data_IF_426051805226
#
_entry.id   IF_426051805226
#
_cell.length_a   1.000
_cell.length_b   1.000
_cell.length_c   1.000
_cell.angle_alpha   90.00
_cell.angle_beta   90.00
_cell.angle_gamma   90.00
#
_symmetry.space_group_name_H-M   'P 1'
#
loop_
_entity.id
_entity.type
_entity.pdbx_description
1 polymer ?
#
# COMPACT_ATOMS: atom_id res chain seq x y z
N UNK A 1 -34.94 25.53 16.11
CA UNK A 1 -33.59 25.49 16.77
C UNK A 1 -32.61 24.51 16.60
N UNK A 2 -31.78 24.26 15.92
CA UNK A 2 -30.65 24.87 15.94
C UNK A 2 -29.71 23.13 15.92
N UNK A 3 -29.04 23.09 15.12
CA UNK A 3 -27.96 23.13 14.56
C UNK A 3 -26.71 22.10 15.50
N UNK A 4 -26.28 21.51 14.87
CA UNK A 4 -24.81 20.83 14.99
C UNK A 4 -24.30 20.41 13.57
N UNK A 5 -23.92 21.07 12.90
CA UNK A 5 -23.19 20.20 11.82
C UNK A 5 -21.89 20.17 12.07
N UNK A 6 -21.24 19.72 11.52
CA UNK A 6 -19.62 20.14 10.92
C UNK A 6 -18.44 19.18 11.70
N UNK A 7 -17.67 18.23 11.45
CA UNK A 7 -16.37 17.74 11.27
C UNK A 7 -15.73 16.73 11.07
N UNK A 8 -15.31 16.44 9.81
CA UNK A 8 -14.02 16.13 9.53
C UNK A 8 -14.32 15.06 8.04
N UNK A 9 -14.32 16.24 7.19
CA UNK A 9 -13.91 15.80 5.97
C UNK A 9 -12.11 16.50 6.16
N UNK A 10 -11.37 15.14 5.93
CA UNK A 10 -10.03 15.48 5.46
C UNK A 10 -9.21 14.40 5.83
N UNK A 11 -8.87 13.31 4.63
CA UNK A 11 -7.88 12.68 3.93
C UNK A 11 -8.43 12.16 2.82
N UNK A 12 -8.48 12.46 1.63
CA UNK A 12 -8.75 12.36 0.31
C UNK A 12 -7.58 13.16 -0.13
N UNK A 13 -7.29 12.70 -0.76
CA UNK A 13 -5.73 13.17 -1.52
C UNK A 13 -4.79 12.19 -1.52
N UNK A 14 -4.04 11.52 -1.79
CA UNK A 14 -3.48 11.33 -3.08
C UNK A 14 -2.77 10.08 -3.42
N UNK A 15 -2.98 9.94 -4.71
CA UNK A 15 -2.48 8.14 -5.29
C UNK A 15 -3.42 8.18 -6.83
N UNK A 16 -3.43 9.02 -7.49
CA UNK A 16 -4.26 9.39 -9.26
C UNK A 16 -3.44 9.79 -9.77
N UNK A 17 -2.16 9.22 -10.09
CA UNK A 17 -1.36 9.03 -11.33
C UNK A 17 -0.01 8.04 -11.67
N UNK A 18 -1.23 6.89 -12.62
CA UNK A 18 -0.55 5.40 -13.14
C UNK A 18 -0.94 5.65 -14.34
N UNK A 19 -1.75 6.88 -15.16
CA UNK A 19 -2.39 6.30 -16.59
C UNK A 19 -1.40 7.69 -17.16
N UNK A 20 -0.12 7.52 -17.41
CA UNK A 20 0.28 8.18 -18.80
C UNK A 20 0.54 7.16 -19.57
N UNK A 21 -0.33 7.61 -20.73
CA UNK A 21 -0.15 7.08 -22.27
C UNK A 21 1.08 7.06 -22.65
N UNK A 22 1.58 5.11 -22.97
CA UNK A 22 2.59 5.54 -23.77
C UNK A 22 2.60 5.05 -25.01
N UNK A 23 2.97 6.46 -25.54
CA UNK A 23 2.93 6.90 -27.29
C UNK A 23 4.00 6.11 -27.60
N UNK A 24 4.38 5.32 -29.01
CA UNK A 24 5.29 5.34 -29.39
C UNK A 24 6.07 6.31 -30.34
N UNK A 25 7.32 6.55 -29.92
CA UNK A 25 7.93 7.65 -30.53
C UNK A 25 7.86 7.04 -31.77
N UNK A 26 7.78 7.78 -32.76
CA UNK A 26 8.67 7.57 -34.50
C UNK A 26 9.56 8.85 -34.19
N UNK A 27 10.75 8.10 -34.85
CA UNK A 27 12.30 8.66 -34.87
C UNK A 27 12.07 9.37 -36.37
N UNK A 28 12.40 11.18 -36.15
CA UNK A 28 12.02 11.96 -36.79
C UNK A 28 13.79 11.89 -37.81
N UNK A 29 13.83 11.46 -38.93
CA UNK A 29 15.04 11.47 -39.57
C UNK A 29 15.63 13.32 -39.87
N UNK A 30 16.78 13.43 -39.12
CA UNK A 30 17.13 14.90 -39.49
C UNK A 30 17.59 14.84 -40.89
N UNK A 31 16.95 16.22 -41.85
CA UNK A 31 17.79 16.29 -42.62
C UNK A 31 19.39 16.97 -42.73
N UNK A 32 20.04 16.62 -43.35
CA UNK A 32 21.42 17.80 -43.68
C UNK A 32 21.33 18.53 -44.92
N UNK A 33 21.37 19.73 -45.15
CA UNK A 33 21.50 20.31 -46.80
C UNK A 33 22.92 20.35 -46.55
N UNK A 34 23.50 20.26 -47.73
CA UNK A 34 24.94 20.89 -48.80
C UNK A 34 24.83 19.87 -49.88
N UNK A 35 25.75 20.31 -50.97
CA UNK A 35 25.80 22.02 -51.86
C UNK A 35 26.07 21.35 -52.98
N UNK A 36 25.97 21.88 -54.19
CA UNK A 36 25.90 21.78 -55.60
C UNK A 36 26.94 21.04 -56.11
N UNK A 37 26.58 20.34 -57.11
CA UNK A 37 27.69 19.77 -58.26
C UNK A 37 26.64 19.41 -59.99
N UNK A 38 26.73 20.72 -60.42
CA UNK A 38 26.16 21.08 -61.92
C UNK A 38 27.12 19.55 -62.36
N UNK A 39 26.39 19.02 -62.90
CA UNK A 39 26.64 18.22 -64.06
C UNK A 39 25.26 17.67 -65.01
N UNK A 40 25.27 18.69 -66.28
CA UNK A 40 24.51 18.57 -67.79
C UNK A 40 25.39 17.00 -67.75
N UNK A 41 24.10 16.49 -68.34
CA UNK A 41 24.09 15.72 -69.33
C UNK A 41 22.88 14.73 -69.77
N UNK A 42 22.14 15.11 -70.62
CA UNK A 42 21.20 14.11 -71.28
C UNK A 42 19.90 14.62 -71.43
N UNK A 43 18.95 15.65 -71.44
CA UNK A 43 17.91 15.79 -72.20
C UNK A 43 18.11 14.68 -73.56
N UNK A 44 17.57 13.32 -73.14
CA UNK A 44 16.79 12.29 -73.76
C UNK A 44 15.67 11.87 -73.76
N UNK A 45 14.67 12.76 -74.50
CA UNK A 45 13.38 12.31 -74.68
C UNK A 45 12.22 11.84 -74.11
N UNK A 46 11.45 12.99 -73.34
CA UNK A 46 10.30 12.36 -73.48
C UNK A 46 9.13 11.95 -74.19
N UNK A 47 9.62 11.34 -75.04
CA UNK A 47 9.08 10.03 -76.15
C UNK A 47 7.97 9.02 -75.67
N UNK A 48 7.04 9.70 -75.88
CA UNK A 48 5.48 9.09 -74.94
C UNK A 48 5.60 7.25 -75.36
N UNK A 49 5.89 6.87 -73.90
CA UNK A 49 5.91 5.04 -74.08
C UNK A 49 4.41 5.49 -74.20
N UNK A 50 3.68 4.81 -74.93
CA UNK A 50 2.25 4.03 -74.87
C UNK A 50 3.02 3.25 -73.78
N UNK A 51 2.42 3.45 -72.74
CA UNK A 51 2.28 2.49 -71.76
C UNK A 51 1.31 0.78 -72.07
N UNK A 52 2.24 -0.05 -72.55
CA UNK A 52 1.11 -1.21 -72.75
C UNK A 52 -0.29 -1.56 -72.14
N UNK A 53 -1.69 -2.13 -72.62
CA UNK A 53 -2.48 -1.68 -71.89
C UNK A 53 -2.22 -3.13 -70.97
N UNK A 54 -0.96 -4.16 -70.98
CA UNK A 54 -0.57 -5.44 -69.90
C UNK A 54 0.06 -4.72 -69.55
N UNK A 55 0.97 -3.90 -69.43
CA UNK A 55 1.71 -3.14 -68.32
C UNK A 55 1.09 -2.74 -67.21
N UNK A 56 -0.22 -1.88 -67.34
CA UNK A 56 -1.01 -1.22 -66.58
C UNK A 56 -1.88 -2.57 -65.86
N UNK A 57 -2.86 -3.17 -66.39
CA UNK A 57 -3.27 -4.65 -65.94
C UNK A 57 -2.36 -5.18 -65.01
N UNK A 58 -1.03 -5.51 -65.29
CA UNK A 58 0.46 -6.05 -64.64
C UNK A 58 0.25 -5.86 -62.88
N UNK A 59 0.29 -3.98 -63.26
CA UNK A 59 0.97 -3.19 -61.98
C UNK A 59 -0.51 -2.90 -61.35
N UNK A 60 -1.57 -3.43 -61.85
CA UNK A 60 -3.33 -3.47 -60.85
C UNK A 60 -3.64 -4.42 -60.25
N UNK A 61 -2.97 -5.74 -60.95
CA UNK A 61 -2.97 -7.28 -60.21
C UNK A 61 -2.07 -7.15 -59.43
N UNK A 62 -0.84 -6.85 -59.29
CA UNK A 62 0.31 -6.59 -58.23
C UNK A 62 0.34 -5.79 -57.32
N UNK A 63 -0.69 -4.39 -57.71
CA UNK A 63 -1.07 -3.82 -56.57
C UNK A 63 -2.03 -4.16 -55.47
N UNK A 64 -3.29 -4.90 -56.18
CA UNK A 64 -4.15 -6.17 -55.80
C UNK A 64 -3.80 -6.83 -54.93
N UNK A 65 -2.35 -7.91 -55.29
CA UNK A 65 -2.29 -9.02 -54.35
C UNK A 65 -1.29 -7.97 -53.44
N UNK A 66 -0.68 -7.02 -53.63
CA UNK A 66 0.10 -6.50 -52.08
C UNK A 66 -0.78 -5.80 -51.41
N UNK A 67 -2.06 -5.02 -51.74
CA UNK A 67 -3.03 -4.87 -50.92
C UNK A 67 -3.45 -6.13 -49.93
N UNK A 68 -4.02 -7.16 -50.49
CA UNK A 68 -4.66 -8.57 -50.04
C UNK A 68 -3.93 -8.98 -48.92
N UNK A 69 -2.09 -8.95 -49.13
CA UNK A 69 -1.32 -9.46 -48.40
C UNK A 69 -1.13 -8.68 -47.33
N UNK A 70 -1.20 -7.35 -47.25
CA UNK A 70 -0.98 -6.40 -46.23
C UNK A 70 -2.07 -6.53 -45.49
N UNK A 71 -3.31 -6.55 -46.06
CA UNK A 71 -4.71 -6.70 -45.13
C UNK A 71 -4.91 -8.01 -44.57
N UNK A 72 -3.97 -8.99 -45.11
CA UNK A 72 -4.60 -10.16 -44.10
C UNK A 72 -3.42 -10.07 -42.99
N UNK A 73 -2.03 -9.46 -43.42
CA UNK A 73 -1.39 -9.59 -42.54
C UNK A 73 -1.92 -8.70 -41.46
N UNK A 74 -2.69 -7.35 -41.41
CA UNK A 74 -2.62 -6.63 -40.55
C UNK A 74 -4.09 -7.20 -39.47
N UNK A 75 -4.87 -8.05 -40.49
CA UNK A 75 -5.84 -8.56 -39.76
C UNK A 75 -5.43 -9.74 -38.70
N UNK A 76 -4.54 -10.43 -38.87
CA UNK A 76 -3.57 -11.48 -38.43
C UNK A 76 -2.93 -10.77 -37.02
N UNK A 77 -2.17 -9.62 -37.36
CA UNK A 77 -1.80 -9.33 -36.20
C UNK A 77 -2.68 -8.47 -35.28
N UNK A 78 -3.77 -8.09 -35.62
CA UNK A 78 -4.74 -7.25 -34.72
C UNK A 78 -5.75 -8.78 -34.07
N UNK A 79 -5.61 -9.77 -34.74
CA UNK A 79 -6.54 -11.08 -34.05
C UNK A 79 -5.13 -11.33 -33.16
N UNK A 80 -4.05 -11.45 -33.11
CA UNK A 80 -2.87 -11.89 -32.08
C UNK A 80 -3.62 -11.11 -31.03
N UNK A 81 -3.39 -9.52 -30.97
CA UNK A 81 -3.11 -8.50 -30.22
C UNK A 81 -4.53 -8.59 -29.23
N UNK A 82 -5.56 -9.00 -30.50
CA UNK A 82 -6.91 -9.78 -29.52
C UNK A 82 -6.72 -10.86 -28.62
N UNK A 83 -5.95 -11.27 -29.06
CA UNK A 83 -5.99 -12.95 -28.17
C UNK A 83 -4.88 -12.80 -26.66
N UNK A 84 -4.25 -11.68 -27.27
CA UNK A 84 -3.04 -11.24 -26.31
C UNK A 84 -3.60 -10.34 -25.08
N UNK A 85 -5.05 -9.21 -25.37
CA UNK A 85 -5.18 -8.27 -24.65
C UNK A 85 -6.22 -8.92 -23.67
N UNK A 86 -7.29 -10.34 -24.32
CA UNK A 86 -7.79 -11.19 -23.90
C UNK A 86 -7.11 -11.80 -22.80
N UNK A 87 -5.98 -12.52 -22.76
CA UNK A 87 -4.63 -13.17 -21.77
C UNK A 87 -4.36 -11.85 -20.72
N UNK A 88 -4.20 -11.10 -21.09
CA UNK A 88 -4.18 -9.89 -20.01
C UNK A 88 -5.22 -9.33 -19.12
N UNK A 89 -5.85 -9.23 -19.65
CA UNK A 89 -7.17 -9.44 -18.66
C UNK A 89 -7.91 -10.07 -17.96
N UNK A 90 -7.36 -11.57 -18.33
CA UNK A 90 -8.47 -12.75 -17.27
C UNK A 90 -6.94 -13.05 -16.27
N UNK A 91 -5.39 -12.26 -16.63
CA UNK A 91 -4.79 -12.50 -15.59
C UNK A 91 -4.79 -11.50 -14.85
N UNK A 92 -5.24 -10.30 -14.88
CA UNK A 92 -5.54 -8.74 -14.16
C UNK A 92 -6.67 -9.32 -13.26
N UNK A 93 -7.87 -9.96 -13.79
CA UNK A 93 -9.30 -10.34 -13.30
C UNK A 93 -9.06 -10.88 -12.05
N UNK A 94 -7.87 -12.29 -12.36
CA UNK A 94 -7.02 -13.25 -11.31
C UNK A 94 -6.74 -12.71 -10.56
N UNK A 95 -5.56 -11.82 -10.61
CA UNK A 95 -4.97 -10.90 -9.84
C UNK A 95 -5.81 -10.29 -8.63
N UNK A 96 -7.04 -9.58 -9.07
CA UNK A 96 -7.20 -8.48 -8.67
C UNK A 96 -8.22 -9.24 -7.63
N UNK A 97 -9.25 -10.60 -7.79
CA UNK A 97 -9.92 -11.42 -7.36
C UNK A 97 -8.70 -12.03 -6.05
N UNK A 98 -7.29 -12.54 -6.42
CA UNK A 98 -6.86 -13.21 -5.36
C UNK A 98 -6.07 -12.26 -4.32
N UNK A 99 -6.42 -10.66 -4.85
CA UNK A 99 -5.81 -9.58 -4.13
C UNK A 99 -6.87 -9.00 -2.93
N UNK A 100 -8.19 -9.00 -3.69
CA UNK A 100 -8.96 -8.68 -2.80
C UNK A 100 -8.92 -9.94 -1.53
N UNK A 101 -9.20 -10.96 -2.06
CA UNK A 101 -9.32 -12.26 -0.79
C UNK A 101 -7.75 -11.91 0.29
N UNK A 102 -7.03 -11.41 -0.27
CA UNK A 102 -6.15 -11.22 0.42
C UNK A 102 -6.29 -9.34 1.48
N UNK A 103 -6.73 -8.83 0.97
CA UNK A 103 -6.89 -7.69 1.54
C UNK A 103 -8.35 -7.97 3.31
N UNK A 104 -9.69 -8.71 2.11
CA UNK A 104 -10.27 -9.21 3.31
C UNK A 104 -9.79 -9.74 4.73
N UNK A 105 -8.98 -10.99 4.18
CA UNK A 105 -8.18 -11.83 5.52
C UNK A 105 -7.33 -10.73 6.02
N UNK A 106 -6.58 -9.94 5.92
CA UNK A 106 -5.48 -8.85 6.22
C UNK A 106 -6.56 -7.55 7.29
N UNK A 107 -7.76 -6.94 7.10
CA UNK A 107 -8.98 -6.82 7.85
C UNK A 107 -9.09 -7.55 8.84
N UNK A 108 -9.89 -9.07 8.51
CA UNK A 108 -10.32 -9.90 9.69
C UNK A 108 -8.56 -9.92 10.71
N UNK A 109 -7.74 -10.26 10.11
CA UNK A 109 -6.75 -10.42 11.06
C UNK A 109 -6.33 -9.51 12.17
N UNK A 110 -6.40 -7.79 11.34
CA UNK A 110 -6.36 -6.65 11.95
C UNK A 110 -7.41 -6.53 13.30
N UNK A 111 -9.08 -6.69 13.26
CA UNK A 111 -9.78 -6.93 13.42
C UNK A 111 -9.78 -7.73 14.89
N UNK A 112 -8.99 -9.38 15.09
CA UNK A 112 -8.67 -10.06 15.76
C UNK A 112 -7.67 -9.68 16.62
N UNK A 113 -7.06 -8.59 16.26
CA UNK A 113 -5.63 -8.40 16.90
C UNK A 113 -6.03 -7.39 18.03
N UNK A 114 -7.03 -6.61 17.82
CA UNK A 114 -7.70 -5.23 18.27
C UNK A 114 -8.75 -6.14 19.12
N UNK A 115 -9.29 -6.91 18.95
CA UNK A 115 -9.72 -7.61 19.99
C UNK A 115 -9.35 -7.95 21.16
N UNK A 116 -8.07 -9.14 20.69
CA UNK A 116 -7.14 -9.64 21.86
C UNK A 116 -6.19 -8.83 22.50
N UNK A 117 -5.62 -7.29 21.97
CA UNK A 117 -5.36 -6.28 22.26
C UNK A 117 -6.32 -6.02 23.45
N UNK A 118 -7.81 -5.88 23.36
CA UNK A 118 -8.37 -5.01 24.13
C UNK A 118 -9.12 -6.59 25.47
N UNK A 119 -8.84 -7.77 24.86
CA UNK A 119 -8.88 -8.80 26.11
C UNK A 119 -7.85 -8.81 26.91
N UNK A 120 -6.59 -8.36 26.85
CA UNK A 120 -5.21 -8.48 27.06
C UNK A 120 -5.63 -7.56 28.39
N UNK A 121 -5.87 -6.12 28.13
CA UNK A 121 -6.07 -5.13 28.92
C UNK A 121 -6.98 -5.78 29.87
N UNK A 122 -8.15 -5.57 29.50
CA UNK A 122 -9.07 -6.12 30.61
C UNK A 122 -8.34 -7.04 31.47
N UNK A 123 -7.99 -8.46 31.06
CA UNK A 123 -7.25 -9.03 32.20
C UNK A 123 -6.32 -8.65 32.53
N UNK A 124 -5.49 -7.97 31.98
CA UNK A 124 -4.30 -7.01 33.17
C UNK A 124 -4.85 -6.04 33.89
N UNK A 125 -6.19 -5.30 34.26
CA UNK A 125 -6.27 -4.55 34.84
C UNK A 125 -7.21 -4.92 35.75
N UNK A 126 -8.07 -6.20 35.50
CA UNK A 126 -9.02 -7.18 36.46
C UNK A 126 -7.83 -7.85 37.31
N UNK A 127 -6.50 -8.19 36.67
CA UNK A 127 -5.89 -8.64 37.70
C UNK A 127 -4.95 -7.87 38.48
N UNK A 128 -4.57 -6.30 37.92
CA UNK A 128 -4.12 -5.49 38.95
C UNK A 128 -5.07 -4.29 40.08
N UNK A 129 -6.46 -5.08 39.89
CA UNK A 129 -7.94 -3.82 40.82
C UNK A 129 -7.58 -4.14 42.10
N UNK A 130 -6.94 -4.92 42.62
CA UNK A 130 -6.50 -4.91 44.08
C UNK A 130 -5.04 -4.60 44.49
N UNK A 131 -4.43 -4.79 43.50
CA UNK A 131 -2.90 -3.95 44.11
C UNK A 131 -2.73 -2.80 44.21
N UNK A 132 -2.59 -2.39 45.49
CA UNK A 132 -2.57 -0.96 45.80
C UNK A 132 -0.80 -0.32 45.63
N UNK A 133 -0.22 0.71 45.70
CA UNK A 133 1.06 1.25 44.97
C UNK A 133 0.72 1.83 46.33
N UNK A 134 1.82 2.04 47.76
CA UNK A 134 2.03 2.68 48.73
C UNK A 134 3.35 3.28 48.68
N UNK A 135 3.88 4.68 48.32
CA UNK A 135 4.59 5.42 48.06
C UNK A 135 4.88 6.05 49.78
N UNK A 136 6.22 6.63 49.72
CA UNK A 136 6.77 7.06 50.75
C UNK A 136 6.95 6.22 52.03
N UNK A 137 6.97 4.93 51.23
CA UNK A 137 7.28 3.61 52.66
C UNK A 137 9.09 4.33 52.96
N UNK A 138 9.50 4.66 53.94
CA UNK A 138 10.93 4.79 53.95
C UNK A 138 11.61 3.09 53.87
N UNK A 139 12.54 3.46 53.46
CA UNK A 139 13.64 2.30 52.90
C UNK A 139 13.96 1.61 54.28
N UNK A 140 14.09 1.41 55.29
CA UNK A 140 14.52 1.55 56.09
C UNK A 140 13.29 -0.12 57.09
N UNK A 141 12.70 0.52 56.76
CA UNK A 141 11.81 -0.72 56.57
C UNK A 141 11.92 -1.76 56.28
N UNK A 142 12.08 -3.31 56.86
CA UNK A 142 12.82 -4.46 56.29
C UNK A 142 11.09 -4.83 55.58
N UNK A 143 11.76 -6.08 54.57
CA UNK A 143 10.83 -6.64 53.43
C UNK A 143 10.00 -7.53 54.57
N UNK A 144 10.57 -8.32 55.69
CA UNK A 144 9.98 -8.69 56.71
C UNK A 144 8.75 -8.19 57.61
N UNK A 145 8.87 -6.97 57.55
CA UNK A 145 8.06 -5.38 58.58
C UNK A 145 7.40 -5.28 57.98
N UNK A 146 7.35 -5.08 56.56
CA UNK A 146 5.78 -4.30 55.75
C UNK A 146 5.11 -4.57 55.84
N UNK A 147 4.53 -5.75 56.26
CA UNK A 147 2.88 -6.73 56.75
C UNK A 147 2.07 -5.97 57.93
N UNK A 148 3.39 -5.49 58.69
CA UNK A 148 2.93 -5.38 59.99
C UNK A 148 2.83 -3.27 60.04
N UNK A 149 3.84 -3.28 59.37
CA UNK A 149 3.97 -1.88 58.70
C UNK A 149 2.30 -1.27 57.91
N UNK A 150 1.98 -1.99 56.85
CA UNK A 150 0.98 -1.52 56.25
C UNK A 150 -0.39 -1.86 56.88
N UNK A 151 -0.49 -3.17 57.78
CA UNK A 151 -1.79 -2.87 58.44
C UNK A 151 -1.77 -1.62 59.87
N UNK A 152 -0.57 -1.26 60.30
CA UNK A 152 -0.49 -0.08 61.57
C UNK A 152 -1.28 0.85 60.57
N UNK A 153 -0.31 1.15 59.61
CA UNK A 153 -0.61 1.81 58.55
C UNK A 153 -2.20 2.27 57.70
N UNK A 154 -2.69 1.36 57.88
CA UNK A 154 -4.34 0.80 57.09
C UNK A 154 -5.36 1.05 58.65
N UNK A 155 -5.17 0.93 59.67
CA UNK A 155 -5.76 0.72 61.07
C UNK A 155 -5.80 2.34 61.44
N UNK A 156 -4.53 3.11 61.21
CA UNK A 156 -4.30 4.47 61.40
C UNK A 156 -5.62 5.30 60.44
N UNK A 157 -5.73 4.80 59.37
CA UNK A 157 -6.35 6.34 58.10
C UNK A 157 -7.76 5.23 58.49
N UNK A 158 -8.65 4.43 58.26
CA UNK A 158 -9.38 3.57 58.71
C UNK A 158 -9.79 2.79 60.18
N UNK A 159 -9.87 3.44 61.24
CA UNK A 159 -10.18 3.33 62.08
C UNK A 159 -11.43 2.02 62.51
N UNK A 160 -12.43 2.28 61.49
CA UNK A 160 -13.42 1.62 62.09
C UNK A 160 -13.69 0.25 61.30
N UNK A 161 -12.53 0.05 60.40
CA UNK A 161 -12.41 -1.37 59.81
C UNK A 161 -11.49 -2.33 60.47
N UNK A 162 -12.23 -3.13 60.94
CA UNK A 162 -11.50 -4.57 61.90
C UNK A 162 -10.65 -4.69 61.38
N UNK A 163 -9.72 -5.02 62.46
CA UNK A 163 -8.60 -5.76 61.36
C UNK A 163 -8.68 -7.06 60.50
N UNK A 164 -9.00 -7.80 61.08
CA UNK A 164 -9.86 -8.97 60.60
C UNK A 164 -9.96 -9.17 59.02
N UNK A 165 -10.78 -8.19 58.71
CA UNK A 165 -11.28 -7.78 57.94
C UNK A 165 -10.06 -7.57 56.85
N UNK A 166 -9.24 -6.90 57.43
CA UNK A 166 -7.87 -6.34 56.14
C UNK A 166 -7.23 -7.81 55.76
N UNK A 167 -6.98 -8.31 54.74
CA UNK A 167 -6.93 -9.72 54.52
C UNK A 167 -5.69 -9.12 53.15
N UNK A 168 -4.49 -9.21 53.17
CA UNK A 168 -3.10 -8.80 52.94
C UNK A 168 -3.06 -10.35 52.46
N UNK A 169 -3.08 -10.70 50.82
CA UNK A 169 -2.45 -11.95 50.59
C UNK A 169 -0.92 -12.01 50.30
N UNK A 170 -0.26 -10.34 49.50
CA UNK A 170 0.97 -10.03 49.34
C UNK A 170 1.56 -8.92 49.56
N UNK A 171 2.51 -8.64 49.77
CA UNK A 171 3.36 -7.06 50.18
C UNK A 171 4.64 -7.50 49.95
N UNK A 172 4.99 -6.23 49.15
CA UNK A 172 6.75 -6.48 48.62
C UNK A 172 6.91 -5.36 47.94
N UNK A 173 8.10 -4.28 48.05
CA UNK A 173 8.30 -3.87 47.43
C UNK A 173 8.61 -3.76 45.84
N UNK A 174 8.73 -2.97 44.81
CA UNK A 174 8.68 -2.98 43.52
C UNK A 174 10.13 -2.87 43.04
N UNK A 175 10.07 -3.96 42.29
CA UNK A 175 12.06 -3.84 41.83
C UNK A 175 11.85 -2.30 41.26
N UNK A 176 13.18 -1.67 41.02
CA UNK A 176 13.34 -0.57 40.13
C UNK A 176 13.40 -1.18 39.09
N UNK A 177 12.99 -0.38 37.64
CA UNK A 177 13.31 -0.56 36.60
C UNK A 177 14.61 -0.34 36.15
N UNK A 178 15.08 -1.10 35.42
CA UNK A 178 16.53 -1.42 35.10
C UNK A 178 17.19 -0.05 34.41
N UNK A 179 16.43 0.87 33.86
CA UNK A 179 16.71 2.15 33.23
C UNK A 179 16.59 2.94 33.66
N UNK A 180 16.47 3.10 34.96
CA UNK A 180 16.83 4.70 36.23
C UNK A 180 17.81 4.45 36.80
N UNK A 181 18.50 6.19 36.37
CA UNK A 181 19.60 6.24 37.31
C UNK A 181 19.19 6.28 38.80
N UNK A 182 20.34 5.86 39.40
CA UNK A 182 20.44 5.75 40.94
C UNK A 182 19.54 6.68 41.64
N UNK A 183 19.00 6.82 42.37
CA UNK A 183 18.44 7.59 42.98
C UNK A 183 19.37 8.64 44.27
N UNK A 184 19.44 9.86 43.83
CA UNK A 184 20.40 10.30 44.60
C UNK A 184 19.20 10.85 46.40
N UNK A 185 20.01 10.38 47.37
CA UNK A 185 19.76 10.41 48.40
C UNK A 185 20.10 11.85 49.00
#
# INVERSE_FOLDING_TARGET
MSQHRSKKAADAKEKSDFFTARTPQHKPASQQAQDGAESDTDSECIAGMAISKQTLQQMLVELASKMQTTVHTAVADLRKDIADLGNRSNQVEEFTAAHDSMADKVEELESRLEHYENKRMDLEDRSRRNDLRLRGIPEEVRPQELRAYATEFFCSILPDIPTDMLILDRIHRVARPMHLPPSTQ
#
